data_IF_975842662100
#
_entry.id   IF_975842662100
#
_cell.length_a   1.000
_cell.length_b   1.000
_cell.length_c   1.000
_cell.angle_alpha   90.00
_cell.angle_beta   90.00
_cell.angle_gamma   90.00
#
_symmetry.space_group_name_H-M   'P 1'
#
loop_
_entity.id
_entity.type
_entity.pdbx_description
1 polymer ?
#
# COMPACT_ATOMS: atom_id res chain seq x y z
N UNK A 1 -14.39 1.15 16.27
CA UNK A 1 -15.48 0.50 15.01
C UNK A 1 -15.80 1.01 13.76
N UNK A 2 -15.80 0.51 12.29
CA UNK A 2 -16.37 1.45 11.44
C UNK A 2 -16.64 3.00 11.57
N UNK A 3 -17.99 3.05 12.49
CA UNK A 3 -18.50 3.60 12.35
C UNK A 3 -18.17 5.16 13.26
N UNK A 4 -16.98 5.09 13.79
CA UNK A 4 -16.61 5.45 14.70
C UNK A 4 -14.96 6.38 13.83
N UNK A 5 -14.93 6.25 12.94
CA UNK A 5 -14.02 6.31 11.60
C UNK A 5 -14.54 7.63 11.18
N UNK A 6 -13.65 8.59 11.11
CA UNK A 6 -13.69 10.04 10.28
C UNK A 6 -14.16 9.38 8.99
N UNK A 7 -15.06 10.27 7.57
CA UNK A 7 -15.09 9.83 6.48
C UNK A 7 -14.06 9.70 5.76
N UNK A 8 -12.85 10.18 6.34
CA UNK A 8 -11.07 9.78 5.42
C UNK A 8 -11.01 8.88 6.18
N UNK A 9 -11.32 8.19 7.23
CA UNK A 9 -10.31 6.50 8.01
C UNK A 9 -11.45 5.76 7.07
N UNK A 10 -12.28 6.13 6.55
CA UNK A 10 -13.52 4.55 6.01
C UNK A 10 -12.37 3.91 5.17
N UNK A 11 -12.68 2.04 5.49
CA UNK A 11 -12.15 1.66 4.47
C UNK A 11 -12.51 1.60 3.37
N UNK A 12 -11.47 2.02 2.39
CA UNK A 12 -11.76 2.09 0.77
C UNK A 12 -11.22 0.93 0.11
N UNK A 13 -12.28 0.19 -0.85
CA UNK A 13 -12.34 -0.90 -1.32
C UNK A 13 -11.75 -0.58 -2.64
N UNK A 14 -10.20 -1.56 -2.96
CA UNK A 14 -9.38 -1.47 -4.13
C UNK A 14 -9.23 -3.16 -4.79
N UNK A 15 -9.19 -2.49 -5.98
CA UNK A 15 -8.32 -4.21 -6.50
C UNK A 15 -7.01 -4.44 -5.98
N UNK A 16 -7.59 -6.12 -5.77
CA UNK A 16 -5.71 -6.58 -5.65
C UNK A 16 -4.58 -6.06 -6.44
N UNK A 17 -4.96 -6.65 -7.78
CA UNK A 17 -4.30 -6.06 -8.94
C UNK A 17 -4.66 -5.15 -9.60
N UNK A 18 -3.92 -4.06 -10.07
CA UNK A 18 -3.88 -2.34 -10.66
C UNK A 18 -3.10 -2.97 -11.68
N UNK A 19 -3.90 -2.43 -13.01
CA UNK A 19 -3.32 -1.92 -14.13
C UNK A 19 -2.48 -0.40 -13.89
N UNK A 20 -1.07 -0.37 -14.20
CA UNK A 20 -0.24 0.92 -14.19
C UNK A 20 -0.97 1.42 -15.31
N UNK A 21 -1.04 2.65 -15.11
CA UNK A 21 -2.26 3.63 -16.36
C UNK A 21 -1.13 4.55 -17.81
N UNK A 22 0.14 3.88 -17.38
CA UNK A 22 1.08 4.33 -18.32
C UNK A 22 1.42 3.26 -18.81
N UNK A 23 2.13 2.40 -18.27
CA UNK A 23 2.92 1.26 -18.95
C UNK A 23 2.17 -0.26 -19.37
N UNK A 24 0.72 -0.48 -18.33
CA UNK A 24 -0.41 -1.50 -18.86
C UNK A 24 0.28 -2.51 -17.95
N UNK A 25 1.43 -2.80 -17.55
CA UNK A 25 1.58 -3.53 -16.40
C UNK A 25 1.02 -3.71 -15.20
N UNK A 26 0.78 -5.42 -14.70
CA UNK A 26 -0.13 -5.26 -13.77
C UNK A 26 0.93 -5.23 -12.38
N UNK A 27 0.42 -5.03 -11.52
CA UNK A 27 0.75 -4.61 -10.09
C UNK A 27 -0.04 -5.14 -8.52
N UNK A 28 0.63 -5.57 -7.76
CA UNK A 28 -0.62 -6.10 -6.55
C UNK A 28 -0.57 -4.63 -5.78
N UNK A 29 -1.69 -4.71 -5.63
CA UNK A 29 -2.03 -3.35 -4.60
C UNK A 29 -2.86 -3.99 -3.11
N UNK A 30 -2.21 -3.68 -2.29
CA UNK A 30 -2.12 -4.21 -0.63
C UNK A 30 -1.18 -3.63 0.24
N UNK A 31 -1.81 -3.76 1.45
CA UNK A 31 -0.85 -3.54 2.43
C UNK A 31 -0.55 -4.50 3.16
N UNK A 32 0.47 -4.20 4.66
CA UNK A 32 0.51 -4.99 4.88
C UNK A 32 -0.90 -5.52 6.49
N UNK A 33 -0.82 -6.73 6.56
CA UNK A 33 -1.44 -7.11 7.96
C UNK A 33 -2.04 -6.15 9.45
N UNK A 34 -1.32 -5.25 9.43
CA UNK A 34 -1.54 -4.32 10.60
C UNK A 34 -2.09 -3.09 9.77
N UNK A 35 -2.38 -3.31 8.66
CA UNK A 35 -3.03 -2.01 8.18
C UNK A 35 -4.51 -2.56 7.54
N UNK A 36 -4.65 -3.79 7.82
CA UNK A 36 -5.67 -4.74 6.75
C UNK A 36 -7.22 -4.24 7.94
N UNK A 37 -8.24 -4.22 7.29
CA UNK A 37 -9.60 -4.47 7.73
C UNK A 37 -9.85 -6.09 8.22
N UNK A 38 -9.87 -6.19 9.60
CA UNK A 38 -10.16 -7.83 10.27
C UNK A 38 -11.53 -8.08 10.47
N UNK A 39 -12.10 -6.83 10.66
CA UNK A 39 -13.48 -7.07 10.93
C UNK A 39 -14.50 -7.76 9.67
N UNK A 40 -14.16 -6.81 8.34
CA UNK A 40 -14.65 -7.18 7.40
C UNK A 40 -13.85 -8.22 6.62
N UNK A 41 -12.31 -8.86 7.04
CA UNK A 41 -11.50 -9.17 6.51
C UNK A 41 -11.00 -8.26 5.71
N UNK A 42 -9.73 -8.83 5.17
CA UNK A 42 -8.27 -8.58 4.12
C UNK A 42 -9.12 -8.55 2.61
N UNK A 43 -9.96 -9.12 2.38
CA UNK A 43 -10.85 -9.73 0.73
C UNK A 43 -11.79 -9.34 0.68
N UNK A 44 -12.57 -9.00 0.21
CA UNK A 44 -14.23 -9.58 -0.48
C UNK A 44 -14.84 -10.71 -0.67
N UNK A 45 -15.83 -11.02 0.19
CA UNK A 45 -16.30 -12.59 -0.26
C UNK A 45 -15.26 -13.86 0.42
N UNK A 46 -14.03 -13.48 0.83
CA UNK A 46 -13.84 -14.46 1.68
C UNK A 46 -14.10 -14.50 3.02
N UNK A 47 -13.47 -15.64 3.44
CA UNK A 47 -14.04 -16.35 5.22
C UNK A 47 -13.27 -15.10 5.79
N UNK A 48 -13.74 -14.52 6.84
CA UNK A 48 -13.13 -13.41 7.21
C UNK A 48 -12.20 -13.46 8.65
N UNK A 49 -11.72 -12.66 9.36
CA UNK A 49 -10.63 -13.18 10.92
C UNK A 49 -9.60 -13.25 9.99
N UNK A 50 -8.73 -13.44 11.76
CA UNK A 50 -7.20 -13.63 10.98
C UNK A 50 -6.91 -14.70 10.80
N UNK A 51 -7.60 -16.01 11.30
CA UNK A 51 -7.38 -17.18 10.29
C UNK A 51 -7.91 -17.60 9.46
N UNK A 52 -8.87 -16.48 8.69
CA UNK A 52 -9.94 -17.50 7.20
C UNK A 52 -8.95 -17.39 6.42
N UNK A 53 -9.67 -17.63 5.08
CA UNK A 53 -9.19 -17.76 3.87
C UNK A 53 -8.46 -16.78 3.24
N UNK A 54 -9.00 -15.47 3.79
CA UNK A 54 -8.49 -13.71 3.05
C UNK A 54 -7.17 -13.61 4.05
N UNK A 55 -6.75 -14.37 5.35
CA UNK A 55 -5.95 -13.86 5.86
C UNK A 55 -4.84 -14.96 5.43
N UNK A 56 -5.22 -15.80 4.85
CA UNK A 56 -3.89 -16.66 4.46
C UNK A 56 -3.71 -16.40 3.18
N UNK A 57 -4.53 -15.65 2.31
CA UNK A 57 -3.92 -15.31 0.70
C UNK A 57 -3.06 -14.20 0.90
N UNK A 58 -3.46 -13.17 2.27
CA UNK A 58 -2.72 -11.92 2.33
C UNK A 58 -1.05 -12.00 2.73
N UNK A 59 -1.18 -13.52 3.52
CA UNK A 59 -0.05 -13.80 3.95
C UNK A 59 1.15 -14.61 2.72
N UNK A 60 0.41 -15.28 2.11
CA UNK A 60 1.22 -15.87 0.96
C UNK A 60 1.31 -14.59 0.13
N UNK A 61 0.82 -13.99 -0.35
CA UNK A 61 1.20 -13.07 -1.10
C UNK A 61 1.96 -11.53 -0.09
N UNK A 62 1.97 -11.78 0.78
CA UNK A 62 3.12 -10.92 1.42
C UNK A 62 4.27 -11.23 1.17
N UNK A 63 4.47 -12.75 1.31
CA UNK A 63 5.69 -13.57 1.44
C UNK A 63 6.02 -13.43 0.19
N UNK A 64 5.49 -13.32 -0.85
CA UNK A 64 5.43 -13.18 -2.29
C UNK A 64 6.72 -11.84 -2.08
N UNK A 65 5.63 -10.15 -1.85
CA UNK A 65 6.42 -9.49 -2.72
C UNK A 65 7.49 -8.91 -1.33
N UNK A 66 7.57 -9.50 -0.59
CA UNK A 66 8.39 -9.44 0.24
C UNK A 66 10.08 -10.30 0.36
N UNK A 67 9.94 -10.65 -0.31
CA UNK A 67 11.11 -11.63 -1.23
C UNK A 67 12.09 -10.54 -1.59
N UNK A 68 13.31 -10.96 -1.34
CA UNK A 68 14.68 -10.26 -1.42
C UNK A 68 14.58 -10.09 -2.81
N UNK A 69 14.16 -10.70 -4.40
CA UNK A 69 13.98 -10.94 -5.66
C UNK A 69 12.99 -9.48 -5.95
N UNK A 70 12.52 -8.98 -5.67
CA UNK A 70 11.84 -8.15 -5.37
C UNK A 70 11.62 -6.64 -4.71
N UNK A 71 12.56 -6.94 -3.70
CA UNK A 71 12.83 -5.94 -2.87
C UNK A 71 14.15 -4.88 -3.01
N UNK A 72 13.84 -3.23 -2.77
CA UNK A 72 15.20 -2.91 -2.96
C UNK A 72 15.21 -2.04 -1.46
N UNK A 73 16.27 -2.05 -1.13
CA UNK A 73 16.44 -1.56 0.47
C UNK A 73 17.52 -0.05 -0.13
N UNK A 74 16.75 0.98 0.50
CA UNK A 74 17.43 2.08 0.42
C UNK A 74 18.10 2.44 1.39
N UNK A 75 19.55 3.10 1.20
CA UNK A 75 20.67 3.10 2.61
C UNK A 75 20.44 4.82 2.27
N UNK A 76 19.78 5.14 3.15
CA UNK A 76 20.15 7.04 3.07
C UNK A 76 21.02 7.59 3.91
N UNK A 77 21.49 8.47 2.59
CA UNK A 77 22.13 9.53 3.16
C UNK A 77 21.88 10.71 3.45
N UNK A 78 22.08 11.90 4.14
CA UNK A 78 21.57 13.20 3.97
C UNK A 78 21.70 13.65 3.05
N UNK A 79 20.87 14.11 2.48
CA UNK A 79 20.26 14.84 1.27
C UNK A 79 20.05 14.05 -0.22
N UNK A 80 19.84 12.65 0.37
CA UNK A 80 19.22 12.09 -0.86
C UNK A 80 18.03 12.49 -1.11
N UNK A 81 17.61 12.37 -2.11
CA UNK A 81 16.19 12.31 -3.20
C UNK A 81 15.58 11.23 -3.63
N UNK A 82 14.54 10.52 -2.97
CA UNK A 82 14.36 9.07 -3.71
C UNK A 82 12.59 9.66 -4.26
N UNK A 83 12.65 9.37 -5.55
CA UNK A 83 11.31 9.44 -6.25
C UNK A 83 10.48 8.09 -7.01
N UNK A 84 9.68 7.55 -6.52
CA UNK A 84 9.18 6.50 -6.79
C UNK A 84 7.79 6.80 -7.11
N UNK A 85 7.07 5.72 -8.29
CA UNK A 85 5.40 5.54 -8.48
C UNK A 85 4.92 4.79 -7.76
N UNK A 86 4.07 5.59 -6.72
CA UNK A 86 3.25 4.71 -5.91
C UNK A 86 2.13 3.96 -6.01
N UNK A 87 1.76 3.89 -7.33
CA UNK A 87 1.00 3.04 -7.91
C UNK A 87 1.21 1.39 -8.01
N UNK A 88 2.66 1.08 -8.10
CA UNK A 88 3.11 -0.11 -8.81
C UNK A 88 4.01 -0.55 -7.66
N UNK A 89 4.49 0.56 -6.65
CA UNK A 89 5.58 0.33 -5.53
C UNK A 89 4.89 -0.06 -3.99
N UNK A 90 5.13 -0.56 -3.46
CA UNK A 90 4.70 -0.90 -1.64
C UNK A 90 6.38 -0.37 -1.55
N UNK A 91 6.12 0.47 -0.55
CA UNK A 91 7.29 0.75 0.81
C UNK A 91 7.11 0.32 2.04
N UNK A 92 7.89 0.39 3.16
CA UNK A 92 7.87 0.61 4.45
C UNK A 92 9.43 1.34 4.77
N UNK A 93 9.22 1.54 6.25
CA UNK A 93 10.26 2.40 6.76
C UNK A 93 10.96 0.87 7.36
N UNK A 94 12.38 0.52 7.35
CA UNK A 94 12.64 -0.54 8.33
C UNK A 94 12.92 0.13 9.73
N UNK A 95 12.92 -0.26 10.93
CA UNK A 95 13.60 -0.04 12.23
C UNK A 95 14.85 0.57 12.02
N UNK A 96 14.77 1.84 12.99
CA UNK A 96 15.93 2.46 13.35
C UNK A 96 16.43 2.70 14.78
N UNK A 97 17.03 2.70 15.53
CA UNK A 97 17.46 3.44 16.70
C UNK A 97 16.53 4.75 17.18
N UNK A 98 16.00 4.82 17.23
CA UNK A 98 15.67 6.52 17.91
C UNK A 98 16.19 7.04 18.83
N UNK A 99 16.68 6.34 20.25
CA UNK A 99 16.98 6.83 21.32
C UNK A 99 18.23 7.48 21.23
N UNK A 100 19.35 6.28 20.24
CA UNK A 100 20.94 7.23 19.51
C UNK A 100 20.48 7.80 18.39
N UNK A 101 19.67 7.57 17.29
CA UNK A 101 19.48 8.28 15.96
C UNK A 101 18.57 9.30 15.95
N UNK A 102 19.09 10.81 15.35
CA UNK A 102 17.71 11.38 14.52
C UNK A 102 17.33 10.95 13.16
N UNK A 103 15.86 11.10 12.86
CA UNK A 103 15.25 10.82 11.57
C UNK A 103 14.64 11.28 10.79
N UNK A 104 15.12 12.67 10.10
CA UNK A 104 13.89 13.50 9.64
C UNK A 104 13.91 13.58 7.87
N UNK A 105 12.60 13.07 8.04
CA UNK A 105 12.27 13.00 6.19
C UNK A 105 11.13 13.99 5.88
N UNK A 106 11.32 14.60 4.55
CA UNK A 106 10.50 14.96 3.95
C UNK A 106 9.47 14.56 2.75
N UNK A 107 8.32 14.31 2.91
CA UNK A 107 7.87 13.83 2.12
C UNK A 107 6.59 14.90 1.69
N UNK A 108 6.39 14.22 0.42
CA UNK A 108 5.32 15.14 -0.79
C UNK A 108 5.01 14.33 -1.54
N UNK A 109 3.97 14.90 -1.96
CA UNK A 109 3.17 13.39 -3.06
C UNK A 109 2.68 14.12 -3.90
N UNK A 110 2.80 13.98 -5.22
CA UNK A 110 3.01 14.93 -6.35
C UNK A 110 1.21 14.21 -6.99
N UNK A 111 -0.13 15.25 -6.92
CA UNK A 111 -1.00 14.39 -7.96
C UNK A 111 -0.47 14.24 -9.58
N UNK A 112 -0.55 13.16 -10.23
CA UNK A 112 0.27 12.30 -11.11
C UNK A 112 -0.88 12.47 -12.29
N UNK A 113 -0.46 12.83 -13.44
CA UNK A 113 -1.47 12.42 -14.34
C UNK A 113 -1.79 10.94 -14.45
N UNK A 114 -3.07 10.76 -14.65
CA UNK A 114 -3.77 9.08 -14.72
C UNK A 114 -3.00 8.22 -15.48
N UNK A 115 -2.25 9.00 -16.99
CA UNK A 115 -1.89 8.34 -17.71
C UNK A 115 -3.15 7.94 -18.96
N UNK A 116 -2.49 7.56 -20.26
CA UNK A 116 -3.14 7.46 -21.37
C UNK A 116 -4.38 5.96 -20.91
N UNK A 117 -3.70 5.15 -20.07
CA UNK A 117 -4.65 3.52 -19.92
C UNK A 117 -5.58 4.05 -18.77
N UNK A 118 -5.41 5.33 -18.26
CA UNK A 118 -6.76 5.37 -17.31
C UNK A 118 -8.19 4.98 -17.35
N UNK A 119 -8.64 4.35 -16.53
CA UNK A 119 -9.86 3.67 -17.41
C UNK A 119 -10.90 4.37 -16.57
N UNK A 120 -11.11 5.77 -15.41
CA UNK A 120 -11.48 6.35 -14.44
C UNK A 120 -11.86 5.67 -13.24
N UNK A 121 -11.29 4.67 -12.78
CA UNK A 121 -11.24 3.97 -11.38
C UNK A 121 -10.98 5.14 -10.33
N UNK A 122 -12.55 4.58 -9.20
CA UNK A 122 -12.58 5.63 -8.53
C UNK A 122 -10.77 5.92 -7.61
N UNK A 123 -10.94 7.60 -8.03
CA UNK A 123 -9.88 8.05 -6.93
C UNK A 123 -10.05 8.03 -5.28
N UNK A 124 -9.68 7.00 -4.34
CA UNK A 124 -10.33 7.03 -2.86
C UNK A 124 -9.83 8.06 -1.94
N UNK A 125 -9.21 9.43 -2.69
CA UNK A 125 -9.21 9.98 -1.92
C UNK A 125 -10.25 11.76 -2.25
N UNK A 126 -10.86 11.28 -3.51
CA UNK A 126 -12.02 12.16 -3.83
C UNK A 126 -13.45 11.67 -2.74
N UNK A 127 -13.83 12.49 -2.33
CA UNK A 127 -15.07 12.39 -1.40
C UNK A 127 -16.11 12.67 -2.79
N UNK A 128 -17.10 11.55 -2.01
CA UNK A 128 -18.27 11.42 -3.20
C UNK A 128 -19.44 12.36 -2.66
#
# INVERSE_FOLDING_TARGET
TPQELKPHEQPQRQPVVRVHPVTGQRALYLCEAGQMDWIEGPFEKMERGVDGDGARLLYELMTHYTDPRFSYAHEWDEGDLVIYDNRCLIHSATWFDSEVHQRRMWRTTVRGNPGPLYDGERRSWVPV
#
